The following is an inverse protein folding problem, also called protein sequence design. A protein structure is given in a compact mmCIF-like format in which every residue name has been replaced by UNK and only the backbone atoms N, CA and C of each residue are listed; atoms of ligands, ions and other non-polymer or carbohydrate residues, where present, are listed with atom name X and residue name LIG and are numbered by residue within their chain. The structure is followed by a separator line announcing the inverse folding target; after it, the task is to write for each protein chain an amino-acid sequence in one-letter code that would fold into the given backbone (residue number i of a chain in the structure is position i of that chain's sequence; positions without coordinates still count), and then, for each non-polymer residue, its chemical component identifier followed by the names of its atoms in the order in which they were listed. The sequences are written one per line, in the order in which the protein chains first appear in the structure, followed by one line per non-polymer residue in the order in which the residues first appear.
data_IF_613772396971
#
_entry.id   IF_613772396971
#
_cell.length_a   1.000
_cell.length_b   1.000
_cell.length_c   1.000
_cell.angle_alpha   90.00
_cell.angle_beta   90.00
_cell.angle_gamma   90.00
#
_symmetry.space_group_name_H-M   'P 1'
#
loop_
_entity.id
_entity.type
_entity.pdbx_description
1 polymer ?
#
# COMPACT_ATOMS: atom_id res chain seq x y z
N UNK A 1 12.34 36.70 -37.87
CA UNK A 1 10.84 38.32 -37.24
C UNK A 1 10.49 37.85 -35.73
N UNK A 2 11.53 37.71 -35.08
CA UNK A 2 11.89 38.80 -33.51
C UNK A 2 10.66 38.72 -33.13
N UNK A 3 10.84 38.69 -31.78
CA UNK A 3 10.73 39.12 -30.45
C UNK A 3 10.94 40.25 -30.53
N UNK A 4 9.47 40.84 -30.01
CA UNK A 4 9.81 42.37 -29.23
C UNK A 4 8.65 42.42 -28.64
N UNK A 5 8.39 42.38 -26.78
CA UNK A 5 8.04 43.19 -26.26
C UNK A 5 8.49 42.93 -24.74
N UNK A 6 9.46 43.85 -24.80
CA UNK A 6 10.24 43.90 -23.45
C UNK A 6 9.80 45.47 -23.11
N UNK A 7 9.31 45.51 -21.61
CA UNK A 7 9.03 46.50 -20.76
C UNK A 7 8.70 48.19 -21.23
N UNK A 8 7.42 48.59 -20.71
CA UNK A 8 6.92 49.89 -20.66
C UNK A 8 6.60 49.60 -19.15
N UNK A 9 6.78 49.34 -17.96
CA UNK A 9 6.43 50.22 -16.64
C UNK A 9 7.28 51.53 -16.67
N UNK A 10 6.10 52.41 -16.77
CA UNK A 10 6.45 53.73 -16.55
C UNK A 10 7.13 54.59 -15.68
N UNK A 11 8.11 54.82 -15.56
CA UNK A 11 9.02 55.98 -14.66
C UNK A 11 7.90 56.61 -13.80
N UNK A 12 6.20 56.53 -13.79
CA UNK A 12 5.10 56.93 -12.65
C UNK A 12 4.96 56.12 -11.78
N UNK A 13 5.27 54.88 -11.64
CA UNK A 13 4.39 53.99 -11.18
C UNK A 13 5.88 53.09 -9.52
N UNK A 14 7.22 53.33 -10.72
CA UNK A 14 8.41 53.06 -9.60
C UNK A 14 8.43 54.61 -8.61
N UNK A 15 7.66 55.36 -8.78
CA UNK A 15 8.18 56.25 -7.71
C UNK A 15 6.83 56.36 -6.35
N UNK A 16 6.04 55.85 -6.97
CA UNK A 16 5.02 55.60 -5.50
C UNK A 16 4.77 54.39 -4.91
N UNK A 17 5.65 53.26 -5.54
CA UNK A 17 6.25 52.07 -4.60
C UNK A 17 7.45 52.53 -3.50
N UNK A 18 8.09 53.70 -4.14
CA UNK A 18 9.24 53.76 -2.99
C UNK A 18 8.72 54.88 -1.79
N UNK A 19 7.38 55.71 -2.09
CA UNK A 19 7.12 56.62 -1.41
C UNK A 19 6.74 55.85 -0.22
N UNK A 20 6.25 54.80 -0.55
CA UNK A 20 5.59 53.70 0.58
C UNK A 20 6.27 53.03 1.27
N UNK A 21 7.30 52.55 0.99
CA UNK A 21 8.29 51.95 2.16
C UNK A 21 9.58 52.84 2.88
N UNK A 22 9.38 54.47 2.05
CA UNK A 22 9.99 55.07 3.29
C UNK A 22 9.21 55.31 4.60
N UNK A 23 7.84 55.58 4.18
CA UNK A 23 6.76 55.83 5.01
C UNK A 23 6.30 55.13 6.58
N UNK A 24 6.99 53.41 5.88
CA UNK A 24 7.07 52.76 7.05
C UNK A 24 7.77 52.46 8.14
N UNK A 25 9.04 53.38 7.62
CA UNK A 25 10.31 53.42 8.48
C UNK A 25 10.68 54.74 9.00
N UNK A 26 9.89 55.37 9.62
CA UNK A 26 10.08 56.40 10.33
C UNK A 26 9.12 56.69 11.26
N UNK A 27 9.11 55.78 12.52
CA UNK A 27 8.57 56.08 14.16
C UNK A 27 9.66 55.07 15.18
N UNK A 28 10.50 56.17 14.89
CA UNK A 28 11.42 56.26 16.79
C UNK A 28 10.77 56.17 17.68
N UNK A 29 10.95 55.11 18.30
CA UNK A 29 12.08 55.14 19.50
C UNK A 29 12.06 56.54 20.64
N UNK A 30 11.43 56.13 21.79
CA UNK A 30 13.09 56.71 22.89
C UNK A 30 12.21 56.26 24.11
N UNK A 31 13.25 55.37 25.43
CA UNK A 31 12.96 55.97 26.60
C UNK A 31 11.59 55.59 27.53
N UNK A 32 11.81 55.03 28.48
CA UNK A 32 12.58 54.98 29.62
C UNK A 32 12.67 53.66 30.61
N UNK A 33 13.09 53.30 31.51
CA UNK A 33 13.36 52.73 32.88
C UNK A 33 12.61 52.44 34.12
N UNK A 34 12.22 51.13 34.51
CA UNK A 34 12.17 50.72 35.77
C UNK A 34 11.94 49.08 36.19
N UNK A 35 12.88 48.64 37.14
CA UNK A 35 12.77 47.45 36.98
C UNK A 35 12.83 47.23 39.12
N UNK A 36 12.52 46.44 39.84
CA UNK A 36 13.01 45.34 40.34
C UNK A 36 11.64 43.97 40.28
N UNK A 37 12.46 43.10 39.98
CA UNK A 37 12.37 41.55 40.84
C UNK A 37 11.27 41.03 41.51
N UNK A 38 10.34 40.58 40.84
CA UNK A 38 10.04 39.09 41.51
C UNK A 38 10.38 37.64 40.66
N UNK A 39 10.27 36.63 41.23
CA UNK A 39 10.51 35.34 40.37
C UNK A 39 8.91 34.70 39.91
N UNK A 40 8.38 33.68 39.45
CA UNK A 40 9.38 32.53 38.80
C UNK A 40 9.12 31.77 37.86
N UNK A 41 9.36 30.78 37.36
CA UNK A 41 9.03 29.57 36.46
C UNK A 41 8.84 29.71 34.84
N UNK A 42 9.61 29.46 33.86
CA UNK A 42 9.40 28.05 32.67
C UNK A 42 8.09 28.54 31.78
N UNK A 43 8.84 27.96 30.13
CA UNK A 43 7.43 27.63 29.39
C UNK A 43 6.54 28.91 28.81
N UNK A 44 6.79 29.50 28.05
CA UNK A 44 6.43 28.55 26.54
C UNK A 44 7.10 29.29 25.30
N UNK A 45 8.13 28.99 24.86
CA UNK A 45 8.91 29.44 23.77
C UNK A 45 8.20 29.03 22.53
N UNK A 46 7.56 29.77 21.82
CA UNK A 46 7.43 29.16 20.05
C UNK A 46 6.26 28.14 20.07
N UNK A 47 4.93 28.23 20.11
CA UNK A 47 4.09 27.44 18.61
C UNK A 47 4.42 27.59 17.31
N UNK A 48 5.95 26.93 16.96
CA UNK A 48 6.26 26.15 16.10
C UNK A 48 6.60 24.88 15.84
N UNK A 49 5.68 23.68 16.45
CA UNK A 49 5.78 22.24 16.13
C UNK A 49 4.46 22.48 16.69
N UNK A 50 4.44 20.57 16.01
CA UNK A 50 3.30 20.29 15.64
C UNK A 50 1.84 20.59 14.47
N UNK A 51 2.72 20.89 13.65
CA UNK A 51 1.44 20.20 12.29
C UNK A 51 2.93 19.16 12.33
N UNK A 52 2.64 17.95 13.63
CA UNK A 52 2.70 16.39 13.03
C UNK A 52 1.69 16.27 11.52
N UNK A 53 1.70 16.47 10.40
CA UNK A 53 1.73 15.49 9.72
C UNK A 53 1.28 14.54 9.91
N UNK A 54 -0.35 13.84 10.14
CA UNK A 54 -0.33 12.33 10.34
C UNK A 54 0.21 12.01 8.81
N UNK A 55 1.57 11.29 9.09
CA UNK A 55 2.09 10.39 8.17
C UNK A 55 1.19 8.98 8.08
N UNK A 56 0.15 9.36 7.42
CA UNK A 56 -0.84 8.39 6.93
C UNK A 56 -0.34 7.25 7.14
N UNK A 57 -0.72 6.43 7.95
CA UNK A 57 -0.21 5.11 8.15
C UNK A 57 -0.04 4.49 7.06
N UNK A 58 1.12 3.88 6.55
CA UNK A 58 1.42 3.17 4.70
C UNK A 58 1.00 1.66 4.87
N UNK A 59 0.38 1.46 5.59
CA UNK A 59 -0.91 0.46 5.50
C UNK A 59 -1.81 0.14 4.02
N UNK A 60 -1.85 -1.22 3.89
CA UNK A 60 -2.50 -1.46 2.71
C UNK A 60 -4.08 -0.93 3.04
N UNK A 61 -4.50 -0.70 1.97
CA UNK A 61 -6.06 -0.56 2.15
C UNK A 61 -7.05 -1.25 2.53
N UNK A 62 -7.90 -1.31 3.23
CA UNK A 62 -8.93 -2.70 3.92
C UNK A 62 -9.49 -2.95 2.13
N UNK A 63 -10.29 -3.87 2.12
CA UNK A 63 -10.83 -4.61 1.54
C UNK A 63 -12.18 -4.04 1.12
N UNK A 64 -13.17 -3.60 0.68
CA UNK A 64 -14.13 -2.92 0.42
C UNK A 64 -15.33 -4.68 0.14
N UNK A 65 -16.64 -4.80 0.24
CA UNK A 65 -17.55 -5.60 -0.41
C UNK A 65 -17.20 -5.89 -2.11
N UNK A 66 -16.57 -4.81 -2.74
CA UNK A 66 -16.79 -4.63 -4.08
C UNK A 66 -15.55 -5.41 -4.38
N UNK A 67 -14.54 -5.68 -3.55
CA UNK A 67 -13.26 -6.54 -4.23
C UNK A 67 -13.32 -7.62 -3.75
N UNK A 68 -14.20 -8.76 -3.49
CA UNK A 68 -14.48 -10.04 -2.62
C UNK A 68 -15.36 -10.10 -3.62
N UNK A 69 -15.24 -11.32 -4.94
CA UNK A 69 -15.86 -11.47 -5.79
C UNK A 69 -15.81 -13.05 -5.44
N UNK A 70 -16.95 -13.89 -6.06
CA UNK A 70 -17.49 -15.11 -5.71
C UNK A 70 -16.51 -16.13 -6.87
N UNK A 71 -16.04 -15.65 -7.92
CA UNK A 71 -15.90 -16.07 -8.89
C UNK A 71 -14.57 -16.43 -9.51
N UNK A 72 -13.32 -16.19 -8.30
CA UNK A 72 -12.31 -16.27 -8.04
C UNK A 72 -11.12 -14.81 -8.10
N UNK A 73 -9.66 -15.54 -8.16
CA UNK A 73 -8.63 -14.73 -7.74
C UNK A 73 -9.16 -13.33 -7.21
N UNK A 74 -9.48 -13.03 -6.16
CA UNK A 74 -9.61 -11.51 -5.83
C UNK A 74 -8.42 -10.36 -5.49
N UNK A 75 -6.96 -11.17 -5.55
CA UNK A 75 -5.87 -9.87 -5.43
C UNK A 75 -5.96 -9.21 -6.53
N UNK A 76 -5.80 -9.63 -8.15
CA UNK A 76 -5.43 -8.65 -9.06
C UNK A 76 -6.81 -7.82 -8.78
N UNK A 77 -7.68 -8.08 -8.66
CA UNK A 77 -9.05 -7.02 -8.53
C UNK A 77 -9.26 -6.05 -7.79
N UNK A 78 -8.56 -6.58 -6.36
CA UNK A 78 -8.17 -5.87 -5.36
C UNK A 78 -6.77 -4.74 -5.40
N UNK A 79 -6.00 -4.98 -5.99
CA UNK A 79 -4.92 -3.97 -6.20
C UNK A 79 -4.77 -2.82 -7.07
N UNK A 80 -6.00 -3.39 -8.63
CA UNK A 80 -6.37 -2.58 -9.70
C UNK A 80 -7.72 -1.40 -9.49
N UNK A 81 -8.46 -1.95 -8.35
CA UNK A 81 -9.24 -0.85 -7.48
C UNK A 81 -8.79 0.25 -6.91
N UNK A 82 -7.89 -0.32 -5.95
CA UNK A 82 -6.46 0.44 -5.01
C UNK A 82 -5.76 1.12 -5.41
N UNK A 83 -5.32 1.11 -6.42
CA UNK A 83 -3.65 1.54 -7.05
C UNK A 83 -3.99 1.42 -8.56
N UNK A 84 -3.26 2.77 -8.92
CA UNK A 84 -3.23 2.91 -10.46
C UNK A 84 -1.91 2.76 -11.34
N UNK A 85 -2.27 2.04 -12.41
CA UNK A 85 -1.14 1.58 -13.10
C UNK A 85 -0.67 2.61 -13.58
N UNK A 86 0.69 2.93 -13.18
CA UNK A 86 1.90 4.39 -13.78
C UNK A 86 2.32 3.58 -14.72
N UNK A 87 2.71 2.30 -15.13
CA UNK A 87 4.40 2.03 -16.37
C UNK A 87 3.35 0.43 -16.21
N UNK A 88 3.67 -0.23 -17.53
CA UNK A 88 3.35 -1.49 -17.68
C UNK A 88 4.57 -2.29 -18.34
N UNK A 89 5.09 -3.22 -18.58
CA UNK A 89 6.53 -3.41 -19.15
C UNK A 89 5.88 -4.67 -19.36
N UNK A 90 6.85 -5.41 -20.40
CA UNK A 90 7.26 -6.82 -20.44
C UNK A 90 7.90 -7.30 -19.56
N UNK A 91 7.48 -8.63 -18.61
CA UNK A 91 7.57 -8.89 -18.20
C UNK A 91 9.01 -10.42 -18.26
N UNK A 92 10.20 -10.41 -17.87
CA UNK A 92 10.64 -11.30 -17.44
C UNK A 92 10.72 -12.43 -17.23
N UNK A 93 9.96 -13.41 -17.06
CA UNK A 93 9.78 -14.82 -16.60
C UNK A 93 10.13 -15.91 -17.84
N UNK A 94 11.23 -16.42 -17.19
CA UNK A 94 11.99 -17.30 -18.23
C UNK A 94 11.00 -18.35 -18.91
N UNK A 95 10.19 -19.51 -18.41
CA UNK A 95 9.16 -19.79 -18.91
C UNK A 95 8.16 -19.72 -19.33
N UNK A 96 7.85 -18.74 -18.72
CA UNK A 96 6.27 -18.36 -19.28
C UNK A 96 6.19 -17.69 -20.92
N UNK A 97 4.68 -18.09 -21.21
CA UNK A 97 4.88 -17.76 -22.67
C UNK A 97 4.47 -16.24 -23.19
N UNK A 98 4.04 -15.61 -21.81
CA UNK A 98 3.87 -14.27 -21.85
C UNK A 98 3.82 -13.92 -20.31
N UNK A 99 4.85 -12.92 -20.34
CA UNK A 99 4.71 -11.97 -19.06
C UNK A 99 4.76 -10.68 -18.66
N UNK A 100 3.39 -10.11 -17.91
CA UNK A 100 3.18 -8.58 -17.50
C UNK A 100 3.18 -8.02 -16.32
N UNK A 101 4.58 -7.12 -16.16
CA UNK A 101 4.38 -6.56 -15.10
C UNK A 101 3.80 -4.71 -14.95
N UNK A 102 3.17 -5.02 -13.87
CA UNK A 102 2.77 -3.52 -13.98
C UNK A 102 2.71 -2.90 -12.86
N UNK A 103 3.19 -1.83 -12.71
CA UNK A 103 4.45 -1.06 -11.68
C UNK A 103 2.93 0.05 -11.48
N UNK A 104 1.95 -0.52 -10.22
CA UNK A 104 1.32 0.40 -8.86
C UNK A 104 1.54 1.24 -8.46
N UNK A 105 0.74 2.43 -8.25
CA UNK A 105 1.06 3.65 -7.28
C UNK A 105 -0.11 4.10 -6.37
N UNK A 106 0.02 3.66 -5.06
CA UNK A 106 -1.47 4.02 -4.54
C UNK A 106 -1.39 5.95 -4.89
N UNK A 107 -2.61 6.14 -4.72
CA UNK A 107 -3.18 7.48 -4.94
C UNK A 107 -2.75 7.91 -3.31
N UNK A 108 -3.27 7.82 -2.11
CA UNK A 108 -3.45 8.12 -1.08
C UNK A 108 -2.18 8.11 -0.09
N UNK A 109 -0.54 6.76 -0.43
CA UNK A 109 0.42 7.08 0.42
C UNK A 109 1.66 6.75 -0.47
N UNK A 110 2.32 7.01 -0.43
CA UNK A 110 4.18 6.45 -1.20
C UNK A 110 4.16 4.96 -1.80
N UNK A 111 3.34 4.19 -1.79
CA UNK A 111 3.61 2.61 -1.66
C UNK A 111 3.76 2.31 -3.52
N UNK A 112 4.39 1.36 -3.92
CA UNK A 112 4.94 1.21 -4.71
C UNK A 112 4.36 -0.10 -5.05
N UNK A 113 3.13 -0.42 -5.76
CA UNK A 113 3.01 -2.43 -5.48
C UNK A 113 3.82 -3.08 -7.10
N UNK A 114 4.28 -3.49 -7.07
CA UNK A 114 4.41 -4.58 -8.36
C UNK A 114 3.60 -5.88 -8.66
N UNK A 115 2.37 -5.85 -9.57
CA UNK A 115 1.87 -7.00 -9.95
C UNK A 115 2.54 -7.64 -11.40
N UNK A 116 2.96 -8.95 -11.55
CA UNK A 116 3.35 -9.43 -12.26
C UNK A 116 2.33 -10.82 -12.78
N UNK A 117 1.85 -10.64 -14.09
CA UNK A 117 0.88 -11.50 -14.17
C UNK A 117 1.70 -12.67 -15.85
N UNK A 118 1.54 -13.80 -15.43
CA UNK A 118 2.23 -14.75 -16.05
C UNK A 118 1.72 -15.99 -16.86
N UNK A 119 1.80 -15.84 -18.15
CA UNK A 119 1.05 -17.58 -18.55
C UNK A 119 1.63 -18.46 -19.18
N UNK A 120 1.49 -20.05 -18.35
CA UNK A 120 2.23 -21.13 -18.24
C UNK A 120 1.42 -22.05 -18.88
N UNK A 121 1.30 -22.33 -20.32
CA UNK A 121 0.35 -23.31 -21.14
C UNK A 121 -1.05 -22.50 -20.77
N UNK A 122 -1.83 -23.38 -20.25
CA UNK A 122 -3.13 -23.29 -19.60
C UNK A 122 -3.21 -22.17 -18.39
N UNK A 123 -2.27 -22.07 -17.81
CA UNK A 123 -2.72 -21.27 -16.15
C UNK A 123 -1.90 -19.97 -16.25
N UNK A 124 -2.65 -19.52 -15.39
CA UNK A 124 -2.95 -17.90 -14.71
C UNK A 124 -1.84 -18.22 -13.94
N UNK A 125 -0.61 -17.38 -13.97
CA UNK A 125 -0.47 -17.15 -12.04
C UNK A 125 0.21 -15.53 -11.98
N UNK A 126 -0.31 -14.98 -11.04
CA UNK A 126 -0.12 -13.84 -10.42
C UNK A 126 1.11 -13.62 -9.52
N UNK A 127 1.67 -12.52 -9.59
CA UNK A 127 2.77 -12.76 -8.43
C UNK A 127 2.58 -10.55 -7.83
N UNK A 128 2.69 -10.54 -6.87
CA UNK A 128 2.46 -9.16 -6.13
C UNK A 128 3.81 -9.27 -5.25
N UNK A 129 4.71 -7.88 -5.15
CA UNK A 129 5.35 -7.70 -4.58
C UNK A 129 5.18 -6.47 -3.95
N UNK A 130 4.88 -6.41 -2.42
CA UNK A 130 4.68 -5.04 -1.94
C UNK A 130 5.63 -4.73 -0.94
N UNK A 131 6.35 -3.72 -1.04
CA UNK A 131 7.60 -3.78 -0.06
C UNK A 131 6.92 -2.63 1.36
N UNK A 132 7.40 -2.58 2.15
CA UNK A 132 7.46 -2.12 3.13
C UNK A 132 6.04 -2.43 4.11
N UNK A 133 6.06 -3.86 4.22
CA UNK A 133 4.86 -4.41 4.55
C UNK A 133 5.47 -5.55 5.46
N UNK A 134 4.54 -6.51 6.36
CA UNK A 134 4.67 -7.58 6.83
C UNK A 134 4.03 -8.73 6.37
N UNK A 135 4.00 -10.19 6.59
CA UNK A 135 3.43 -11.12 6.51
C UNK A 135 2.14 -10.86 7.12
N UNK A 136 2.18 -10.64 8.73
CA UNK A 136 0.85 -9.82 9.50
C UNK A 136 -0.05 -9.65 8.60
N UNK A 137 0.29 -8.15 7.90
CA UNK A 137 -0.69 -7.41 7.21
C UNK A 137 -0.93 -8.31 6.36
N UNK A 138 -0.08 -8.87 4.91
CA UNK A 138 -0.76 -9.14 3.98
C UNK A 138 -1.73 -10.65 3.81
N UNK A 139 -1.49 -11.62 4.88
CA UNK A 139 -2.37 -12.48 6.00
C UNK A 139 -3.80 -12.03 5.83
N UNK A 140 -3.78 -10.79 6.75
CA UNK A 140 -5.05 -10.30 7.22
C UNK A 140 -5.37 -9.72 5.96
N UNK A 141 -4.87 -9.07 4.81
CA UNK A 141 -5.50 -8.66 3.33
C UNK A 141 -6.16 -9.78 2.93
N UNK A 142 -5.43 -11.22 2.81
CA UNK A 142 -5.62 -12.41 2.04
C UNK A 142 -6.88 -13.07 2.96
N UNK A 143 -7.18 -12.99 4.22
CA UNK A 143 -8.10 -13.46 4.69
C UNK A 143 -9.76 -12.59 4.61
N UNK A 144 -9.48 -11.28 4.74
CA UNK A 144 -10.66 -10.55 3.82
C UNK A 144 -11.17 -10.75 2.21
N UNK A 145 -10.16 -10.89 1.66
CA UNK A 145 -10.06 -11.12 0.42
C UNK A 145 -11.03 -12.92 0.27
N UNK A 146 -10.51 -14.00 0.76
CA UNK A 146 -10.34 -14.92 0.99
C UNK A 146 -11.28 -15.56 2.51
N UNK A 147 -12.47 -15.41 2.20
CA UNK A 147 -13.23 -15.22 4.25
C UNK A 147 -13.02 -16.77 4.41
N UNK A 148 -12.80 -17.69 3.86
CA UNK A 148 -12.63 -19.20 3.91
C UNK A 148 -11.42 -19.12 4.86
N UNK A 149 -10.52 -18.45 4.25
CA UNK A 149 -9.16 -18.63 5.07
C UNK A 149 -8.90 -17.81 6.54
N UNK A 150 -10.48 -17.12 7.35
CA UNK A 150 -10.55 -16.86 8.52
C UNK A 150 -10.15 -17.45 9.82
N UNK A 151 -10.96 -18.75 9.68
CA UNK A 151 -10.13 -19.80 10.50
C UNK A 151 -9.29 -19.90 10.76
N UNK A 152 -8.09 -19.46 10.00
CA UNK A 152 -6.73 -19.76 10.48
C UNK A 152 -6.56 -18.14 11.17
N UNK A 153 -4.86 -18.83 12.11
CA UNK A 153 -4.09 -17.56 12.83
C UNK A 153 -2.73 -17.78 12.79
N UNK A 154 -2.02 -16.82 12.66
CA UNK A 154 -0.44 -16.81 12.83
C UNK A 154 -0.11 -17.16 13.27
N UNK A 155 -0.35 -17.77 14.80
CA UNK A 155 0.35 -18.93 15.50
C UNK A 155 -0.65 -20.17 15.66
N UNK A 156 -0.74 -20.78 14.17
CA UNK A 156 -1.09 -22.07 13.84
C UNK A 156 0.44 -22.82 13.22
N UNK A 157 0.75 -24.01 13.85
CA UNK A 157 1.91 -24.36 13.16
C UNK A 157 1.90 -25.82 11.91
N UNK A 158 0.37 -26.26 11.46
CA UNK A 158 -0.12 -26.09 10.54
C UNK A 158 -1.41 -26.90 11.13
N UNK A 159 -2.28 -26.36 10.09
CA UNK A 159 -4.05 -26.50 10.07
C UNK A 159 -4.50 -26.66 9.10
N UNK A 160 -5.70 -27.56 8.93
CA UNK A 160 -6.44 -28.19 8.24
C UNK A 160 -8.10 -27.96 8.76
N UNK A 161 -8.69 -27.61 7.08
CA UNK A 161 -10.07 -27.43 7.79
C UNK A 161 -11.21 -27.93 6.73
N UNK A 162 -12.29 -28.48 6.80
CA UNK A 162 -13.07 -28.18 6.11
C UNK A 162 -14.32 -28.11 6.04
N UNK A 163 -15.21 -27.58 5.04
CA UNK A 163 -16.93 -26.91 5.20
C UNK A 163 -17.03 -28.00 4.27
N UNK A 164 -18.90 -28.03 4.67
CA UNK A 164 -19.48 -29.34 3.32
C UNK A 164 -20.55 -27.90 2.55
N UNK A 165 -20.30 -27.60 1.38
CA UNK A 165 -20.69 -26.69 0.30
C UNK A 165 -21.78 -27.46 -0.37
N UNK A 166 -22.76 -26.68 -0.85
CA UNK A 166 -23.97 -27.62 -1.24
C UNK A 166 -23.92 -26.10 -3.18
N UNK A 167 -23.29 -26.92 -4.10
CA UNK A 167 -23.56 -26.60 -5.38
C UNK A 167 -24.49 -27.06 -6.12
N UNK A 168 -25.74 -26.40 -6.14
CA UNK A 168 -26.73 -26.98 -6.97
C UNK A 168 -27.40 -27.99 -5.98
N UNK A 169 -27.43 -29.28 -6.74
CA UNK A 169 -27.93 -30.05 -5.73
C UNK A 169 -27.27 -31.13 -5.37
N UNK A 170 -25.80 -30.89 -5.58
CA UNK A 170 -24.46 -31.75 -4.96
C UNK A 170 -24.22 -31.08 -4.22
N UNK A 171 -23.56 -31.89 -2.68
CA UNK A 171 -22.97 -31.77 -1.90
C UNK A 171 -21.36 -31.87 -2.24
N UNK A 172 -20.05 -31.03 -1.70
CA UNK A 172 -19.02 -30.96 -2.26
C UNK A 172 -17.85 -30.89 -0.48
N UNK A 173 -17.20 -31.44 -0.01
CA UNK A 173 -16.47 -30.77 1.19
C UNK A 173 -14.96 -30.00 0.51
N UNK A 174 -15.72 -28.71 0.64
CA UNK A 174 -13.88 -27.94 0.78
C UNK A 174 -12.94 -28.04 1.37
N UNK A 175 -11.78 -28.52 1.39
CA UNK A 175 -10.63 -28.44 1.81
C UNK A 175 -9.97 -27.04 2.33
N UNK A 176 -9.62 -26.63 3.22
CA UNK A 176 -8.29 -25.76 3.56
C UNK A 176 -7.28 -25.97 3.99
N UNK A 177 -6.17 -25.99 3.43
CA UNK A 177 -4.76 -26.07 4.26
C UNK A 177 -3.75 -24.51 4.40
N UNK A 178 -3.54 -24.27 5.94
CA UNK A 178 -2.69 -23.95 6.45
C UNK A 178 -1.18 -23.94 6.77
N UNK A 179 -0.64 -23.98 6.14
CA UNK A 179 1.25 -24.25 5.99
C UNK A 179 2.25 -23.17 6.50
N UNK A 180 2.32 -22.94 6.97
CA UNK A 180 3.97 -21.78 7.62
C UNK A 180 4.90 -22.80 7.45
N UNK A 181 6.26 -22.00 6.98
CA UNK A 181 7.51 -22.32 6.98
C UNK A 181 8.48 -21.15 8.01
N UNK A 182 8.22 -21.64 9.49
CA UNK A 182 8.98 -21.08 10.32
C UNK A 182 10.60 -21.11 10.33
N UNK A 183 11.25 -20.12 10.08
CA UNK A 183 12.81 -19.96 10.14
C UNK A 183 13.25 -20.33 11.76
N UNK A 184 14.53 -20.46 11.79
CA UNK A 184 15.17 -21.31 13.12
C UNK A 184 15.17 -20.02 14.55
N UNK A 185 14.39 -18.63 14.28
CA UNK A 185 14.26 -17.92 15.22
C UNK A 185 12.93 -17.75 15.68
N UNK A 186 11.78 -18.75 14.92
CA UNK A 186 10.68 -18.78 15.51
C UNK A 186 9.76 -17.89 14.19
N UNK A 187 10.31 -16.94 13.36
CA UNK A 187 9.58 -16.17 12.34
C UNK A 187 9.34 -16.67 11.34
N UNK A 188 7.54 -16.80 11.07
CA UNK A 188 6.68 -16.84 9.46
C UNK A 188 7.91 -16.62 8.39
N UNK A 189 8.56 -17.04 7.28
CA UNK A 189 9.16 -16.78 6.61
C UNK A 189 8.68 -17.15 5.18
N UNK A 190 7.44 -18.11 4.96
CA UNK A 190 6.54 -18.56 4.31
C UNK A 190 5.24 -18.55 4.57
N UNK A 191 4.20 -18.46 4.47
CA UNK A 191 2.75 -18.67 4.50
C UNK A 191 2.49 -19.38 3.13
N UNK A 192 1.46 -20.75 3.36
CA UNK A 192 1.11 -21.18 2.17
C UNK A 192 -0.20 -21.71 2.44
N UNK A 193 -1.13 -20.85 1.72
CA UNK A 193 -2.62 -21.38 2.22
C UNK A 193 -3.31 -21.92 0.80
N UNK A 194 -3.95 -22.99 0.90
CA UNK A 194 -5.01 -24.05 -0.42
C UNK A 194 -5.94 -24.15 -0.03
N UNK A 195 -7.12 -23.50 -1.62
CA UNK A 195 -8.47 -24.18 -0.90
C UNK A 195 -8.46 -24.90 -2.49
N UNK A 196 -9.23 -26.20 -1.66
CA UNK A 196 -9.71 -27.22 -3.32
C UNK A 196 -10.97 -27.56 -2.86
N UNK A 197 -12.01 -27.21 -3.63
CA UNK A 197 -13.19 -27.34 -3.70
C UNK A 197 -13.89 -28.20 -4.72
N UNK A 198 -14.37 -28.24 -5.93
CA UNK A 198 -15.28 -28.65 -6.81
C UNK A 198 -14.12 -28.49 -8.21
N UNK A 199 -13.72 -29.92 -8.24
CA UNK A 199 -13.07 -30.31 -9.11
C UNK A 199 -11.72 -30.68 -9.15
N UNK A 200 -10.24 -30.96 -9.89
CA UNK A 200 -9.42 -31.66 -9.52
C UNK A 200 -8.44 -30.30 -9.24
N UNK A 201 -8.58 -28.98 -9.16
CA UNK A 201 -7.80 -28.15 -9.11
C UNK A 201 -7.82 -27.03 -7.29
N UNK A 202 -7.07 -26.93 -6.87
CA UNK A 202 -6.64 -26.44 -5.56
C UNK A 202 -5.98 -24.89 -6.14
N UNK A 203 -6.90 -23.51 -5.70
CA UNK A 203 -6.34 -22.07 -4.93
C UNK A 203 -5.07 -22.21 -4.40
N UNK A 204 -4.14 -22.13 -4.49
CA UNK A 204 -2.66 -21.78 -3.53
C UNK A 204 -2.49 -20.66 -3.74
N UNK A 205 -2.52 -19.89 -2.47
CA UNK A 205 -1.90 -17.88 -2.17
C UNK A 205 -0.14 -18.53 -1.11
N UNK A 206 0.60 -18.17 -1.68
CA UNK A 206 1.82 -18.19 -0.55
C UNK A 206 2.45 -16.85 -0.25
N UNK A 207 2.59 -16.79 0.53
CA UNK A 207 3.06 -15.45 1.52
C UNK A 207 4.08 -15.45 1.90
N UNK A 208 5.02 -14.75 1.13
CA UNK A 208 6.70 -14.86 1.04
C UNK A 208 7.22 -13.63 2.05
N UNK A 209 8.23 -13.95 3.37
CA UNK A 209 8.86 -12.43 3.55
C UNK A 209 9.98 -12.43 2.31
N UNK A 210 9.90 -11.13 2.28
CA UNK A 210 11.68 -11.35 1.03
C UNK A 210 12.86 -10.13 2.51
N UNK A 211 12.27 -9.74 3.54
CA UNK A 211 12.93 -9.05 4.22
C UNK A 211 12.56 -7.43 4.58
N UNK A 212 12.06 -6.45 2.79
CA UNK A 212 11.87 -5.29 3.14
C UNK A 212 10.73 -5.43 2.20
N UNK A 213 9.77 -6.44 1.58
CA UNK A 213 9.10 -6.81 0.94
C UNK A 213 8.23 -8.37 1.03
N UNK A 214 7.06 -8.05 0.95
CA UNK A 214 5.93 -9.07 0.96
C UNK A 214 5.71 -9.58 -0.87
N UNK A 215 6.30 -10.97 -0.85
CA UNK A 215 5.88 -11.65 -2.46
C UNK A 215 4.37 -12.46 -2.03
N UNK A 216 3.69 -12.17 -2.78
CA UNK A 216 2.20 -12.86 -2.88
C UNK A 216 2.26 -13.57 -4.18
N UNK A 217 2.27 -15.08 -4.09
CA UNK A 217 1.79 -15.70 -5.12
C UNK A 217 0.77 -16.35 -5.43
N UNK A 218 -0.15 -16.04 -6.25
CA UNK A 218 -1.33 -16.54 -6.36
C UNK A 218 -1.33 -17.85 -7.81
N UNK A 219 -1.60 -19.08 -7.51
CA UNK A 219 -1.80 -20.21 -8.64
C UNK A 219 -2.72 -20.85 -8.49
N UNK A 220 -3.20 -21.53 -9.59
CA UNK A 220 -4.16 -22.62 -10.11
C UNK A 220 -3.08 -23.86 -9.95
N UNK A 221 -3.27 -25.40 -9.09
CA UNK A 221 -2.55 -26.12 -9.21
C UNK A 221 -3.64 -27.38 -9.61
N UNK A 222 -3.77 -28.06 -10.51
CA UNK A 222 -4.07 -29.33 -10.68
C UNK A 222 -3.47 -30.43 -9.98
N UNK A 223 -4.29 -31.26 -9.48
CA UNK A 223 -4.22 -32.46 -8.97
C UNK A 223 -4.04 -33.99 -9.91
#
# INVERSE_FOLDING_TARGET
MLLKNFNILRKSEMKKLLLLILLLTACSADKKEEQPKTETKQKEVVQKELVEEDYIKRKLPQPTEQDINLDGNELKPYFLNHFSIKREESGFEPEAETSIKYFLESRSFKKQIILTESIYGLGEYLSITIPESSISEVFSLVQKLYPAFEKFKLENTEATASENNVYGKMNFEDKFEYIPKIDKNGEIKRLTLKHSGIGPSYVKIEIIDLGNEILVKYSFETT
#
